data_IF_867253355061
#
_entry.id   IF_867253355061
#
_cell.length_a   1.000
_cell.length_b   1.000
_cell.length_c   1.000
_cell.angle_alpha   90.00
_cell.angle_beta   90.00
_cell.angle_gamma   90.00
#
_symmetry.space_group_name_H-M   'P 1'
#
loop_
_entity.id
_entity.type
_entity.pdbx_description
1 polymer ?
#
# COMPACT_ATOMS: atom_id res chain seq x y z
N UNK A 1 -29.89 -11.45 -4.18
CA UNK A 1 -28.52 -10.90 -4.95
C UNK A 1 -27.63 -10.54 -3.30
N UNK A 2 -26.93 -11.90 -3.25
CA UNK A 2 -26.02 -11.97 -2.16
C UNK A 2 -24.71 -11.14 -2.74
N UNK A 3 -24.57 -10.16 -1.78
CA UNK A 3 -23.34 -9.09 -2.05
C UNK A 3 -22.36 -10.41 -1.09
N UNK A 4 -21.42 -11.13 -1.63
CA UNK A 4 -20.17 -11.79 -0.68
C UNK A 4 -19.05 -10.65 -0.55
N UNK A 5 -19.24 -10.12 0.65
CA UNK A 5 -17.83 -9.41 1.10
C UNK A 5 -16.87 -9.52 0.75
N UNK A 6 -15.88 -10.03 0.02
CA UNK A 6 -14.88 -10.20 -0.06
C UNK A 6 -13.97 -9.42 1.29
N UNK A 7 -13.51 -10.55 2.20
CA UNK A 7 -13.07 -10.06 2.97
C UNK A 7 -11.32 -10.01 2.48
N UNK A 8 -10.73 -8.91 2.96
CA UNK A 8 -9.05 -9.14 2.44
C UNK A 8 -8.91 -9.71 3.96
N UNK A 9 -8.61 -11.06 3.93
CA UNK A 9 -8.37 -12.02 5.26
C UNK A 9 -6.63 -11.24 5.13
N UNK A 10 -6.49 -11.02 6.22
CA UNK A 10 -5.35 -11.16 7.28
C UNK A 10 -3.97 -11.84 6.54
N UNK A 11 -2.86 -10.56 6.37
CA UNK A 11 -1.39 -11.17 6.42
C UNK A 11 -1.20 -12.46 7.58
N UNK A 12 -0.48 -13.45 6.88
CA UNK A 12 -0.85 -14.63 8.19
C UNK A 12 -0.11 -14.83 9.42
N UNK A 13 -1.21 -14.42 11.15
CA UNK A 13 -0.30 -14.67 11.87
C UNK A 13 0.32 -15.97 12.22
N UNK A 14 1.88 -16.39 12.03
CA UNK A 14 2.25 -17.37 12.01
C UNK A 14 2.10 -17.45 13.60
N UNK A 15 1.48 -18.74 13.65
CA UNK A 15 2.51 -18.99 15.14
C UNK A 15 3.27 -20.55 14.36
N UNK A 16 3.61 -20.34 13.51
CA UNK A 16 4.53 -21.81 13.13
C UNK A 16 5.97 -20.95 12.71
N UNK A 17 7.25 -21.75 13.20
CA UNK A 17 8.51 -20.99 12.97
C UNK A 17 8.64 -21.09 11.31
N UNK A 18 7.64 -21.60 10.58
CA UNK A 18 8.31 -21.85 8.99
C UNK A 18 7.06 -20.74 8.02
N UNK A 19 7.99 -19.63 7.24
CA UNK A 19 7.51 -18.96 6.76
C UNK A 19 7.70 -18.94 5.05
N UNK A 20 6.76 -17.77 4.28
CA UNK A 20 7.43 -17.74 3.14
C UNK A 20 8.51 -16.57 3.26
N UNK A 21 9.67 -16.54 2.68
CA UNK A 21 10.55 -15.53 2.72
C UNK A 21 10.36 -14.71 1.60
N UNK A 22 9.80 -15.59 0.56
CA UNK A 22 9.30 -13.95 -0.90
C UNK A 22 8.95 -15.34 -1.91
N UNK A 23 7.70 -14.86 -2.92
CA UNK A 23 7.56 -15.26 -4.15
C UNK A 23 7.65 -14.91 -5.69
N UNK A 24 7.78 -15.30 -6.78
CA UNK A 24 7.62 -14.52 -7.85
C UNK A 24 6.81 -15.23 -8.69
N UNK A 25 6.59 -14.49 -9.77
CA UNK A 25 6.46 -15.30 -10.84
C UNK A 25 7.16 -14.56 -12.29
N UNK A 26 7.73 -15.58 -13.17
CA UNK A 26 8.04 -14.87 -14.26
C UNK A 26 7.78 -15.27 -15.44
N UNK A 27 6.98 -14.86 -16.08
CA UNK A 27 7.12 -13.24 -16.17
C UNK A 27 6.26 -12.87 -14.96
N UNK A 28 6.25 -11.24 -14.35
CA UNK A 28 5.77 -11.00 -13.01
C UNK A 28 3.97 -10.26 -13.67
N UNK A 29 4.08 -10.25 -15.04
CA UNK A 29 2.53 -9.49 -15.46
C UNK A 29 3.09 -10.64 -16.86
N UNK A 30 1.13 -10.90 -16.87
CA UNK A 30 1.12 -11.90 -18.15
C UNK A 30 -0.27 -11.01 -19.10
N UNK A 31 0.05 -10.98 -20.49
CA UNK A 31 -1.05 -10.62 -21.42
C UNK A 31 -2.25 -11.66 -21.18
N UNK A 32 -3.41 -11.04 -21.18
CA UNK A 32 -4.53 -11.71 -22.14
C UNK A 32 -4.65 -12.20 -23.07
N UNK A 33 -4.33 -13.56 -23.30
CA UNK A 33 -4.34 -14.37 -24.66
C UNK A 33 -3.20 -15.57 -24.55
N UNK A 34 -2.05 -14.83 -23.98
CA UNK A 34 -0.65 -15.30 -23.36
C UNK A 34 -0.97 -16.87 -23.59
N UNK A 35 -0.23 -17.88 -23.99
CA UNK A 35 -0.34 -19.24 -24.29
C UNK A 35 0.85 -20.41 -23.67
N UNK A 36 1.81 -19.37 -22.87
CA UNK A 36 3.21 -19.74 -22.53
C UNK A 36 3.04 -19.62 -21.01
N UNK A 37 3.57 -20.56 -20.12
CA UNK A 37 3.52 -20.82 -18.63
C UNK A 37 4.34 -19.75 -18.68
N UNK A 38 4.05 -19.34 -16.88
CA UNK A 38 4.83 -18.45 -16.16
C UNK A 38 5.50 -19.43 -14.88
N UNK A 39 7.25 -19.12 -14.87
CA UNK A 39 7.82 -20.20 -13.23
C UNK A 39 7.05 -19.35 -12.15
N UNK A 40 6.41 -20.18 -10.89
CA UNK A 40 6.42 -19.52 -9.63
C UNK A 40 7.61 -20.01 -9.07
N UNK A 41 8.51 -18.86 -8.16
CA UNK A 41 9.44 -19.28 -7.43
C UNK A 41 8.73 -19.22 -6.45
N UNK A 42 9.68 -19.77 -4.97
CA UNK A 42 9.51 -19.96 -3.52
C UNK A 42 10.71 -20.43 -2.55
N UNK A 43 10.75 -18.78 -1.60
CA UNK A 43 12.20 -19.35 -0.79
C UNK A 43 11.09 -19.40 0.53
N UNK A 44 11.05 -20.24 1.01
CA UNK A 44 10.81 -20.46 2.24
C UNK A 44 11.72 -20.27 4.01
N UNK A 45 11.52 -19.66 5.31
CA UNK A 45 12.57 -19.02 5.86
C UNK A 45 13.08 -20.71 6.79
N UNK A 46 12.32 -21.90 6.28
CA UNK A 46 12.46 -23.14 7.39
C UNK A 46 12.13 -23.75 5.89
N UNK A 47 12.79 -25.73 6.97
CA UNK A 47 12.37 -26.78 6.21
C UNK A 47 10.47 -27.01 6.07
N UNK A 48 10.54 -27.42 4.83
CA UNK A 48 8.86 -27.86 5.12
C UNK A 48 9.31 -29.32 3.78
N UNK A 49 7.58 -29.90 4.32
CA UNK A 49 7.91 -31.10 3.55
C UNK A 49 7.02 -30.91 1.99
N UNK A 50 6.62 -30.05 1.97
CA UNK A 50 6.13 -29.56 0.47
C UNK A 50 5.75 -27.80 0.41
N UNK A 51 5.56 -27.54 -0.79
CA UNK A 51 4.95 -26.34 -1.42
C UNK A 51 4.17 -26.88 -2.40
N UNK A 52 2.46 -26.37 -2.30
CA UNK A 52 1.56 -26.05 -3.38
C UNK A 52 0.84 -25.18 -3.23
N UNK A 53 0.77 -24.65 -5.06
CA UNK A 53 -0.70 -23.70 -5.24
C UNK A 53 -2.01 -24.29 -5.11
N UNK A 54 -2.64 -23.64 -4.28
CA UNK A 54 -4.23 -24.27 -4.51
C UNK A 54 -4.98 -23.17 -5.58
N UNK A 55 -5.24 -23.14 -6.80
CA UNK A 55 -6.20 -22.57 -7.91
C UNK A 55 -7.43 -21.96 -7.42
N UNK A 56 -7.58 -20.50 -7.69
CA UNK A 56 -9.10 -20.03 -7.29
C UNK A 56 -9.76 -20.93 -7.93
N UNK A 57 -9.40 -21.06 -8.97
CA UNK A 57 -10.88 -21.76 -9.93
C UNK A 57 -10.67 -23.37 -9.97
N UNK A 58 -9.93 -23.97 -8.61
CA UNK A 58 -10.29 -24.92 -8.34
C UNK A 58 -8.92 -25.80 -9.13
N UNK A 59 -8.21 -27.15 -8.36
CA UNK A 59 -6.84 -28.03 -8.51
C UNK A 59 -5.78 -27.44 -7.70
N UNK A 60 -4.81 -28.56 -7.49
CA UNK A 60 -3.93 -28.32 -7.10
C UNK A 60 -2.67 -28.43 -7.82
N UNK A 61 -1.72 -27.71 -7.90
CA UNK A 61 -0.01 -27.37 -8.38
C UNK A 61 0.81 -27.90 -7.32
N UNK A 62 1.58 -28.87 -7.11
CA UNK A 62 2.89 -29.28 -6.25
C UNK A 62 4.16 -28.64 -6.69
N UNK A 63 4.36 -27.61 -5.94
CA UNK A 63 5.75 -27.24 -6.12
C UNK A 63 6.83 -28.60 -6.17
N UNK A 64 8.09 -28.76 -7.04
CA UNK A 64 9.41 -29.15 -6.67
C UNK A 64 10.38 -28.19 -6.49
N UNK A 65 10.69 -29.36 -5.33
CA UNK A 65 12.41 -28.55 -4.84
C UNK A 65 13.37 -28.39 -5.56
N UNK A 66 13.92 -27.08 -5.70
CA UNK A 66 14.69 -26.02 -6.54
C UNK A 66 16.25 -26.04 -5.90
N UNK A 67 15.99 -26.58 -4.95
CA UNK A 67 17.32 -26.25 -3.94
C UNK A 67 17.07 -25.59 -2.08
N UNK A 68 17.94 -25.54 -1.52
CA UNK A 68 17.69 -25.76 -0.06
C UNK A 68 16.43 -24.30 0.10
N UNK A 69 15.60 -24.69 0.68
CA UNK A 69 14.21 -24.32 1.06
C UNK A 69 13.70 -23.09 -0.27
N UNK A 70 14.26 -23.71 -1.35
CA UNK A 70 13.80 -23.73 -3.05
C UNK A 70 12.74 -24.20 -3.26
N UNK A 71 11.42 -23.52 -3.93
CA UNK A 71 10.62 -24.57 -4.41
C UNK A 71 10.08 -24.04 -5.68
N UNK A 72 9.86 -24.62 -6.78
CA UNK A 72 9.50 -24.19 -8.41
C UNK A 72 8.64 -25.02 -9.12
N UNK A 73 7.74 -23.74 -9.79
CA UNK A 73 6.92 -25.01 -10.90
C UNK A 73 6.30 -23.93 -11.97
N UNK A 74 6.17 -24.63 -12.73
CA UNK A 74 5.44 -24.13 -14.02
C UNK A 74 4.02 -23.91 -13.88
N UNK A 75 3.36 -22.13 -14.09
CA UNK A 75 2.00 -22.69 -14.16
C UNK A 75 1.48 -22.05 -15.49
N UNK A 76 0.99 -23.01 -15.94
CA UNK A 76 -0.07 -22.94 -17.73
C UNK A 76 -0.68 -21.72 -17.55
N UNK A 77 -0.38 -20.70 -18.84
CA UNK A 77 -1.60 -19.48 -18.83
C UNK A 77 -3.06 -19.46 -18.42
N UNK A 78 -3.46 -20.80 -18.57
CA UNK A 78 -4.68 -21.01 -18.44
C UNK A 78 -5.36 -21.23 -16.57
N UNK A 79 -4.15 -21.07 -15.91
CA UNK A 79 -4.54 -21.25 -14.66
C UNK A 79 -3.93 -19.87 -14.42
N UNK A 80 -2.73 -19.17 -14.87
CA UNK A 80 -2.77 -17.88 -14.56
C UNK A 80 -3.89 -16.96 -15.13
N UNK A 81 -5.03 -17.31 -15.80
CA UNK A 81 -6.22 -16.78 -16.24
C UNK A 81 -7.56 -16.95 -15.98
N UNK A 82 -7.60 -17.68 -15.31
CA UNK A 82 -8.49 -18.17 -15.02
C UNK A 82 -9.45 -17.38 -14.28
N UNK A 83 -10.88 -17.66 -14.91
CA UNK A 83 -11.97 -16.21 -14.24
C UNK A 83 -11.31 -14.99 -14.31
N UNK A 84 -10.32 -14.40 -14.94
CA UNK A 84 -9.83 -13.33 -15.86
C UNK A 84 -10.92 -12.68 -16.14
N UNK A 85 -11.41 -11.11 -15.40
CA UNK A 85 -12.27 -10.12 -16.30
C UNK A 85 -11.49 -9.24 -15.90
N UNK A 86 -11.88 -8.11 -16.75
CA UNK A 86 -11.89 -6.71 -16.05
C UNK A 86 -12.18 -6.15 -15.18
N UNK A 87 -13.13 -6.64 -14.43
CA UNK A 87 -13.49 -6.56 -13.35
C UNK A 87 -12.51 -6.99 -11.89
N UNK A 88 -11.31 -7.72 -12.48
CA UNK A 88 -10.22 -8.34 -11.74
C UNK A 88 -8.85 -6.95 -11.77
N UNK A 89 -9.57 -5.93 -11.84
CA UNK A 89 -9.10 -4.48 -12.17
C UNK A 89 -7.33 -5.02 -12.29
N UNK A 90 -6.59 -5.86 -13.46
CA UNK A 90 -5.28 -5.79 -13.44
C UNK A 90 -4.66 -6.48 -12.46
N UNK A 91 -5.19 -7.05 -11.10
CA UNK A 91 -4.61 -7.59 -10.32
C UNK A 91 -5.10 -9.17 -9.68
N UNK A 92 -4.59 -10.22 -10.98
CA UNK A 92 -5.33 -11.45 -10.97
C UNK A 92 -5.17 -12.15 -9.55
N UNK A 93 -6.67 -12.51 -9.10
CA UNK A 93 -6.20 -13.69 -7.46
C UNK A 93 -5.70 -15.01 -8.62
N UNK A 94 -4.51 -15.76 -7.97
CA UNK A 94 -3.95 -16.81 -9.19
C UNK A 94 -4.72 -18.21 -7.84
N UNK A 95 -4.42 -17.69 -6.94
CA UNK A 95 -5.19 -18.99 -5.67
C UNK A 95 -4.05 -18.85 -4.54
N UNK A 96 -4.03 -19.75 -3.64
CA UNK A 96 -3.51 -19.62 -2.47
C UNK A 96 -2.14 -20.88 -2.41
N UNK A 97 -0.90 -20.02 -2.01
CA UNK A 97 0.44 -20.98 -1.67
C UNK A 97 0.14 -21.45 -0.02
N UNK A 98 0.43 -22.50 -0.04
CA UNK A 98 0.47 -23.45 0.96
C UNK A 98 1.80 -24.42 1.55
N UNK A 99 1.88 -23.74 2.70
CA UNK A 99 3.74 -24.68 3.25
C UNK A 99 2.64 -26.11 3.64
N UNK A 100 3.26 -27.09 3.11
CA UNK A 100 2.87 -28.45 4.05
C UNK A 100 3.79 -29.19 4.78
N UNK A 101 3.62 -29.77 5.90
CA UNK A 101 4.20 -30.01 6.76
C UNK A 101 4.77 -31.91 6.52
N UNK A 102 4.78 -32.75 7.61
CA UNK A 102 4.95 -34.07 6.95
C UNK A 102 3.90 -34.99 6.93
N UNK A 103 3.03 -35.07 7.08
CA UNK A 103 1.71 -35.44 6.92
C UNK A 103 0.86 -34.83 6.12
N UNK A 104 1.26 -33.88 5.43
CA UNK A 104 0.40 -33.26 4.41
C UNK A 104 -0.32 -31.92 5.14
N UNK A 105 -0.31 -31.84 5.93
CA UNK A 105 -1.23 -30.33 6.87
C UNK A 105 -0.77 -29.38 6.21
N UNK A 106 -1.97 -28.37 6.01
CA UNK A 106 -1.03 -27.15 6.11
C UNK A 106 -1.08 -26.47 7.15
N UNK A 107 0.46 -25.99 6.99
CA UNK A 107 1.30 -24.91 8.10
C UNK A 107 0.91 -23.79 7.76
N UNK A 108 1.06 -22.93 6.86
CA UNK A 108 0.35 -21.75 6.44
C UNK A 108 -0.23 -21.28 4.99
N UNK A 109 -0.40 -20.21 4.96
CA UNK A 109 -1.26 -19.98 3.63
C UNK A 109 -1.21 -18.62 3.48
N UNK A 110 -1.03 -18.03 2.02
CA UNK A 110 -1.07 -17.21 1.63
C UNK A 110 -1.45 -16.90 0.22
N UNK A 111 -2.28 -15.18 -0.33
CA UNK A 111 -2.40 -15.67 -0.95
C UNK A 111 -1.19 -14.91 -2.42
N UNK A 112 -1.85 -15.54 -3.79
CA UNK A 112 -1.10 -15.59 -4.71
C UNK A 112 -1.75 -14.71 -5.69
N UNK A 113 -1.20 -13.55 -6.35
CA UNK A 113 -1.84 -12.69 -7.43
C UNK A 113 -0.74 -12.80 -8.65
N UNK A 114 -0.94 -12.30 -9.54
CA UNK A 114 -0.18 -11.89 -10.94
C UNK A 114 -0.76 -10.45 -11.33
N UNK A 115 0.04 -10.12 -11.90
CA UNK A 115 -0.08 -8.78 -12.68
C UNK A 115 -0.82 -9.22 -14.52
N UNK A 116 -1.74 -8.52 -15.09
CA UNK A 116 -2.57 -9.03 -15.98
C UNK A 116 -2.90 -7.62 -16.93
N UNK A 117 -2.08 -8.43 -18.11
CA UNK A 117 -2.11 -6.98 -19.15
C UNK A 117 -3.50 -7.10 -20.07
N UNK A 118 -4.94 -6.62 -19.84
CA UNK A 118 -5.26 -6.42 -21.15
C UNK A 118 -5.52 -5.16 -21.73
N UNK A 119 -6.56 -5.04 -22.80
CA UNK A 119 -6.82 -4.23 -23.48
C UNK A 119 -6.74 -2.86 -22.90
N UNK A 120 -7.04 -2.53 -21.68
CA UNK A 120 -6.74 -1.09 -21.25
C UNK A 120 -5.52 -0.91 -20.39
N UNK A 121 -4.83 -1.68 -20.52
CA UNK A 121 -3.26 -1.30 -20.11
C UNK A 121 -2.38 -0.91 -21.63
N UNK A 122 -2.30 0.49 -21.62
CA UNK A 122 -0.96 0.65 -22.78
C UNK A 122 0.12 0.33 -22.62
N UNK A 123 0.98 0.18 -24.05
CA UNK A 123 2.29 -0.32 -24.14
C UNK A 123 3.05 1.08 -23.73
N UNK A 124 4.23 0.54 -23.62
CA UNK A 124 5.21 1.87 -22.64
C UNK A 124 6.41 2.00 -23.18
N UNK A 125 6.97 3.40 -23.95
CA UNK A 125 8.41 3.17 -23.93
C UNK A 125 9.19 2.80 -22.79
N UNK A 126 10.46 2.57 -22.74
CA UNK A 126 11.34 2.57 -21.50
C UNK A 126 12.34 3.10 -22.54
N UNK A 127 13.11 3.89 -21.41
CA UNK A 127 14.00 4.42 -21.51
C UNK A 127 15.36 3.73 -20.73
N UNK A 128 16.16 3.39 -21.57
CA UNK A 128 17.43 2.84 -20.94
C UNK A 128 18.13 3.78 -20.04
N UNK A 129 18.09 4.02 -18.40
CA UNK A 129 19.82 4.71 -18.16
C UNK A 129 20.74 4.14 -18.00
N UNK A 130 21.46 3.21 -18.33
CA UNK A 130 22.59 2.89 -17.82
C UNK A 130 22.73 2.29 -16.21
N UNK A 131 23.85 1.76 -15.93
CA UNK A 131 24.12 1.06 -14.56
C UNK A 131 22.85 0.11 -13.90
N UNK A 132 22.28 -0.63 -14.72
CA UNK A 132 21.37 -1.40 -14.47
C UNK A 132 19.87 -0.85 -13.90
N UNK A 133 19.24 1.02 -14.71
CA UNK A 133 18.26 1.30 -14.51
C UNK A 133 17.59 1.76 -15.62
N UNK A 134 16.20 1.67 -15.84
CA UNK A 134 15.42 1.88 -17.09
C UNK A 134 14.26 2.72 -16.45
N UNK A 135 13.65 3.47 -17.26
CA UNK A 135 12.58 3.95 -16.87
C UNK A 135 11.40 4.53 -17.94
N UNK A 136 10.30 4.40 -17.61
CA UNK A 136 9.14 4.83 -18.34
C UNK A 136 8.51 6.91 -17.88
N UNK A 137 7.51 7.29 -18.50
CA UNK A 137 6.96 8.12 -17.77
C UNK A 137 6.98 8.49 -16.52
N UNK A 138 6.56 7.33 -15.66
CA UNK A 138 6.13 7.08 -14.75
C UNK A 138 6.60 5.96 -13.56
N UNK A 139 7.35 5.03 -14.02
CA UNK A 139 8.29 4.39 -13.08
C UNK A 139 9.68 4.71 -13.81
N UNK A 140 10.40 4.31 -12.23
CA UNK A 140 12.24 4.26 -12.54
C UNK A 140 12.21 2.82 -11.78
N UNK A 141 12.96 1.83 -13.10
CA UNK A 141 13.27 0.68 -12.57
C UNK A 141 14.72 0.56 -12.56
N UNK A 142 14.83 0.13 -11.15
CA UNK A 142 16.87 -0.73 -10.70
C UNK A 142 16.66 -1.96 -10.42
N UNK A 143 17.51 -2.68 -11.36
CA UNK A 143 17.86 -4.28 -11.09
C UNK A 143 18.68 -3.93 -9.98
N UNK A 144 18.82 -4.98 -8.64
CA UNK A 144 19.45 -4.72 -7.81
C UNK A 144 19.49 -6.57 -7.89
N UNK A 145 21.18 -7.04 -7.85
CA UNK A 145 21.09 -8.68 -7.90
C UNK A 145 20.87 -9.40 -6.31
N UNK A 146 21.13 -8.53 -5.68
CA UNK A 146 21.35 -8.60 -4.13
C UNK A 146 20.36 -7.98 -3.38
N UNK A 147 19.07 -7.96 -3.76
CA UNK A 147 17.81 -6.99 -3.23
C UNK A 147 18.02 -7.76 -1.73
N UNK A 148 17.18 -6.40 -0.62
CA UNK A 148 16.75 -7.03 0.33
C UNK A 148 15.88 -5.84 0.53
N UNK A 149 15.08 -6.19 1.63
CA UNK A 149 14.14 -5.42 1.60
C UNK A 149 14.57 -3.76 2.25
N UNK A 150 15.70 -3.97 2.92
CA UNK A 150 16.40 -2.74 3.57
C UNK A 150 16.71 -1.48 2.59
N UNK A 151 16.70 -1.77 0.82
CA UNK A 151 17.49 -1.18 -0.27
C UNK A 151 16.67 -0.41 -0.28
N UNK A 152 15.92 0.29 0.24
CA UNK A 152 14.75 1.61 0.33
C UNK A 152 15.45 2.77 0.27
N UNK A 153 16.49 2.58 1.21
CA UNK A 153 17.59 4.12 0.67
C UNK A 153 18.20 3.96 -0.06
N UNK A 154 18.98 3.24 -0.11
CA UNK A 154 20.17 3.23 -1.62
C UNK A 154 19.58 3.16 -2.42
N UNK A 155 17.95 2.63 -3.20
CA UNK A 155 17.35 2.76 -4.04
C UNK A 155 16.75 4.77 -4.15
N UNK A 156 16.73 5.12 -3.30
CA UNK A 156 15.92 6.44 -2.91
C UNK A 156 16.89 7.39 -3.45
N UNK A 157 18.63 6.98 -2.99
CA UNK A 157 19.63 7.81 -2.91
C UNK A 157 19.98 7.82 -4.82
N UNK A 158 20.15 6.09 -5.59
CA UNK A 158 19.88 6.37 -7.09
C UNK A 158 18.56 7.06 -7.72
N UNK A 159 17.98 7.44 -7.39
CA UNK A 159 16.75 7.68 -7.96
C UNK A 159 16.86 9.47 -8.17
N UNK A 160 17.90 9.76 -7.42
CA UNK A 160 18.34 11.36 -7.30
C UNK A 160 19.49 11.06 -7.93
N UNK A 161 20.19 10.41 -8.42
CA UNK A 161 20.99 10.93 -9.69
C UNK A 161 20.68 10.88 -10.98
N UNK A 162 19.73 10.30 -11.46
CA UNK A 162 18.68 9.90 -11.92
C UNK A 162 17.59 11.39 -12.49
N UNK A 163 16.90 12.00 -11.24
CA UNK A 163 15.84 12.99 -11.23
C UNK A 163 16.35 14.04 -10.11
N UNK A 164 15.58 15.61 -10.35
CA UNK A 164 15.71 16.16 -9.63
C UNK A 164 15.33 16.44 -7.82
N UNK A 165 15.80 16.98 -7.08
CA UNK A 165 14.97 16.89 -6.02
C UNK A 165 13.79 17.86 -5.97
N UNK A 166 12.65 17.65 -6.52
CA UNK A 166 11.68 18.05 -6.65
C UNK A 166 10.59 17.04 -6.66
N UNK A 167 10.79 16.44 -5.87
CA UNK A 167 9.26 15.05 -5.18
C UNK A 167 8.86 15.15 -3.93
N UNK A 168 8.21 15.31 -3.34
CA UNK A 168 7.61 15.31 -2.18
C UNK A 168 7.78 13.97 -1.44
N UNK A 169 7.24 12.46 -2.20
CA UNK A 169 7.05 11.22 -2.33
C UNK A 169 7.83 10.21 -2.97
N UNK A 170 8.12 9.31 -2.34
CA UNK A 170 8.73 8.52 -3.27
C UNK A 170 7.71 7.10 -2.77
N UNK A 171 7.60 6.27 -3.63
CA UNK A 171 6.64 4.63 -3.71
C UNK A 171 7.79 3.76 -4.24
N UNK A 172 8.08 3.14 -3.51
CA UNK A 172 9.00 1.98 -3.45
C UNK A 172 8.45 0.50 -3.38
N UNK A 173 8.50 0.35 -4.59
CA UNK A 173 7.58 -1.16 -5.00
C UNK A 173 9.05 -2.17 -5.09
N UNK A 174 8.59 -3.34 -4.59
CA UNK A 174 9.04 -4.82 -5.10
C UNK A 174 9.12 -5.11 -5.91
N UNK A 175 10.00 -6.12 -6.74
CA UNK A 175 9.33 -7.12 -7.83
C UNK A 175 10.38 -7.92 -7.80
N UNK A 176 9.60 -9.28 -8.17
CA UNK A 176 10.35 -10.12 -8.70
C UNK A 176 11.97 -10.23 -7.55
N UNK A 177 11.31 -10.33 -6.81
CA UNK A 177 10.28 -11.17 -5.93
C UNK A 177 9.27 -10.36 -5.22
N UNK A 178 8.18 -10.72 -4.47
CA UNK A 178 7.92 -9.92 -3.80
C UNK A 178 7.64 -10.93 -2.70
N UNK A 179 7.63 -9.94 -1.16
CA UNK A 179 8.21 -9.98 0.37
C UNK A 179 6.54 -10.25 0.92
N UNK A 180 6.33 -11.30 1.76
CA UNK A 180 5.18 -11.21 2.36
C UNK A 180 5.02 -10.51 3.48
N UNK A 181 4.80 -9.11 2.93
CA UNK A 181 4.50 -8.38 4.24
C UNK A 181 3.74 -7.22 3.74
N UNK A 182 3.10 -6.20 4.47
CA UNK A 182 2.07 -4.99 4.45
C UNK A 182 2.92 -4.03 3.39
N UNK A 183 2.22 -3.28 2.89
CA UNK A 183 2.68 -1.55 2.76
C UNK A 183 2.79 -1.34 3.83
N UNK A 184 3.46 0.19 3.87
CA UNK A 184 3.95 1.22 5.08
C UNK A 184 4.39 2.23 4.28
N UNK A 185 3.98 3.31 5.32
CA UNK A 185 4.54 4.40 5.30
C UNK A 185 5.77 5.04 6.26
N UNK A 186 6.54 5.35 6.11
CA UNK A 186 7.24 6.45 7.46
C UNK A 186 7.76 7.38 6.63
N UNK A 187 7.65 9.18 7.61
CA UNK A 187 8.25 10.11 7.43
C UNK A 187 9.55 10.20 7.62
N UNK A 188 10.10 10.78 6.49
CA UNK A 188 11.62 11.34 6.18
C UNK A 188 12.16 12.82 6.29
N UNK A 189 10.66 13.68 6.42
CA UNK A 189 11.04 15.08 6.60
C UNK A 189 9.80 15.35 7.55
N UNK A 190 9.36 15.77 8.38
CA UNK A 190 8.41 16.72 9.23
C UNK A 190 8.65 17.98 9.61
N UNK A 191 8.33 18.89 8.75
CA UNK A 191 8.24 20.13 9.00
C UNK A 191 6.65 20.97 9.59
N UNK A 192 5.76 19.94 10.06
CA UNK A 192 4.19 20.45 10.35
C UNK A 192 4.26 20.35 11.81
N UNK A 193 3.92 21.65 12.56
CA UNK A 193 3.70 21.16 14.18
C UNK A 193 2.39 20.87 14.38
N UNK A 194 2.03 20.60 15.13
CA UNK A 194 0.39 20.48 16.03
C UNK A 194 -0.30 19.02 15.34
N UNK A 195 0.33 18.40 14.94
CA UNK A 195 0.09 17.14 14.79
C UNK A 195 0.24 15.83 15.43
N UNK A 196 1.32 16.38 16.47
CA UNK A 196 1.98 14.97 17.49
C UNK A 196 2.88 14.38 17.32
N UNK A 197 3.58 14.38 15.74
CA UNK A 197 5.19 14.08 15.39
C UNK A 197 5.99 15.13 15.87
N UNK A 198 7.29 14.88 16.13
CA UNK A 198 8.18 15.91 16.43
C UNK A 198 8.91 16.28 14.84
N UNK A 199 8.98 17.72 15.13
CA UNK A 199 9.33 18.23 13.82
C UNK A 199 11.15 17.35 13.50
N UNK A 200 11.73 17.17 11.94
CA UNK A 200 12.48 16.15 12.08
C UNK A 200 13.12 16.78 10.25
N UNK A 201 14.34 16.30 10.24
CA UNK A 201 14.60 16.27 8.27
C UNK A 201 16.05 15.27 8.50
N UNK A 202 15.40 13.89 7.97
CA UNK A 202 16.03 13.13 7.26
C UNK A 202 16.47 12.88 6.00
N UNK A 203 16.36 14.00 5.33
CA UNK A 203 16.18 14.12 3.57
C UNK A 203 17.67 13.95 3.07
N UNK A 204 18.75 14.06 3.49
CA UNK A 204 19.99 13.97 3.26
C UNK A 204 20.23 12.29 3.01
N UNK A 205 19.80 11.47 4.44
CA UNK A 205 19.81 10.34 4.25
C UNK A 205 19.48 9.66 2.86
N UNK A 206 18.17 10.27 2.12
CA UNK A 206 17.82 9.62 0.74
C UNK A 206 18.05 9.98 -0.11
N UNK A 207 19.16 11.40 -0.38
CA UNK A 207 19.21 11.97 -1.47
C UNK A 207 18.48 13.38 -1.68
N UNK A 208 18.09 13.74 -0.69
CA UNK A 208 16.87 14.75 -1.69
C UNK A 208 17.26 15.85 -0.30
N UNK A 209 17.90 17.09 -0.83
CA UNK A 209 18.42 17.81 -0.09
C UNK A 209 17.25 18.64 0.43
N UNK A 210 15.81 19.21 -0.28
CA UNK A 210 15.15 19.69 0.41
C UNK A 210 13.62 19.71 0.37
N UNK A 211 13.12 18.55 -0.18
CA UNK A 211 11.84 18.11 -0.66
C UNK A 211 11.14 16.88 -0.15
N UNK A 212 12.02 15.80 0.09
CA UNK A 212 11.04 14.37 0.10
C UNK A 212 10.69 14.42 1.98
N UNK A 213 9.23 14.04 1.82
CA UNK A 213 8.58 14.08 2.88
C UNK A 213 8.75 12.85 3.60
N UNK A 214 8.31 11.90 2.60
CA UNK A 214 7.87 10.33 3.29
C UNK A 214 7.99 9.82 1.84
N UNK A 215 8.29 7.92 2.55
CA UNK A 215 8.49 6.72 1.21
C UNK A 215 7.42 5.84 2.01
N UNK A 216 6.48 5.74 0.91
CA UNK A 216 5.74 4.10 1.06
C UNK A 216 6.23 3.06 0.49
N UNK A 217 6.23 2.54 1.04
CA UNK A 217 7.04 1.08 0.30
C UNK A 217 5.99 0.17 0.28
N UNK A 218 6.47 -0.63 -1.13
CA UNK A 218 5.36 -2.21 -1.31
C UNK A 218 5.86 -3.24 -1.08
N UNK A 219 6.09 -3.99 -0.09
CA UNK A 219 6.86 -5.25 -0.42
C UNK A 219 6.49 -6.25 -1.42
N UNK A 220 4.95 -5.83 -1.96
CA UNK A 220 4.73 -6.72 -2.81
C UNK A 220 4.18 -5.81 -4.08
N UNK A 221 4.33 -6.14 -5.14
CA UNK A 221 3.95 -5.17 -7.04
C UNK A 221 2.42 -5.43 -6.64
N UNK A 222 2.03 -6.03 -6.77
CA UNK A 222 0.18 -6.58 -6.66
C UNK A 222 -0.69 -5.54 -5.48
N UNK A 223 0.43 -4.97 -4.87
CA UNK A 223 -0.40 -3.72 -3.81
C UNK A 223 0.08 -2.19 -4.05
N UNK A 224 0.91 -2.50 -5.81
CA UNK A 224 0.83 -0.87 -5.81
C UNK A 224 0.01 -0.48 -6.62
N UNK A 225 -0.67 0.25 -5.90
CA UNK A 225 -1.91 1.02 -7.62
C UNK A 225 -2.35 2.59 -6.37
N UNK A 226 -1.91 3.45 -7.18
CA UNK A 226 -1.67 5.11 -6.81
C UNK A 226 -3.64 5.41 -6.30
N UNK A 227 -4.31 4.67 -7.12
CA UNK A 227 -5.97 4.97 -6.73
C UNK A 227 -6.31 3.99 -5.93
N UNK A 228 -5.91 3.47 -5.52
CA UNK A 228 -5.91 2.28 -4.07
C UNK A 228 -6.24 2.74 -2.58
N UNK A 229 -7.17 2.48 -1.89
CA UNK A 229 -7.47 2.95 -0.62
C UNK A 229 -5.93 2.76 0.19
N UNK A 230 -5.87 1.62 -0.23
CA UNK A 230 -4.90 1.46 0.72
C UNK A 230 -3.16 2.64 0.22
N UNK A 231 -3.05 2.53 -0.75
CA UNK A 231 -2.01 3.53 -1.00
C UNK A 231 -2.47 5.08 -0.95
N UNK A 232 -3.56 5.47 -0.89
CA UNK A 232 -4.24 6.80 0.06
C UNK A 232 -3.80 6.45 1.41
N UNK A 233 -4.27 5.71 1.85
CA UNK A 233 -3.80 5.28 3.71
C UNK A 233 -2.59 5.62 4.14
N UNK A 234 -1.91 4.73 3.23
CA UNK A 234 -0.34 4.87 3.77
C UNK A 234 0.54 6.75 3.44
N UNK A 235 -0.20 7.48 2.25
CA UNK A 235 -0.31 8.79 2.42
C UNK A 235 -0.40 9.23 3.23
N UNK A 236 -1.04 8.75 4.04
CA UNK A 236 -2.49 9.52 5.14
C UNK A 236 -1.29 9.79 6.66
N UNK A 237 -0.54 8.56 6.54
CA UNK A 237 0.60 8.48 7.50
C UNK A 237 1.31 9.64 7.48
N UNK A 238 1.51 10.24 6.62
CA UNK A 238 2.65 11.09 6.50
C UNK A 238 2.55 12.25 7.69
N UNK A 239 0.98 12.39 7.85
CA UNK A 239 0.39 13.53 8.95
C UNK A 239 -0.37 13.41 10.11
N UNK A 240 -1.18 12.14 10.01
CA UNK A 240 -2.14 11.41 10.73
C UNK A 240 -1.98 10.71 12.25
N UNK A 241 -2.21 10.12 12.77
CA UNK A 241 -2.01 9.37 13.98
C UNK A 241 -0.55 9.16 14.74
N UNK A 242 -0.61 10.47 15.16
CA UNK A 242 0.85 11.14 15.80
C UNK A 242 0.50 12.03 17.20
N UNK A 243 -0.91 11.87 17.03
CA UNK A 243 -1.65 12.71 18.25
C UNK A 243 -1.20 12.32 19.63
N UNK A 244 -1.26 12.91 21.11
CA UNK A 244 -0.72 12.60 22.32
C UNK A 244 -1.94 12.37 23.21
N UNK A 245 -2.85 12.61 22.81
CA UNK A 245 -4.47 12.82 23.61
C UNK A 245 -4.82 10.89 23.93
N UNK A 246 -4.79 11.16 25.71
CA UNK A 246 -4.70 9.57 25.37
C UNK A 246 -6.25 8.57 24.85
N UNK A 247 -7.09 9.48 24.69
CA UNK A 247 -8.28 9.07 24.27
C UNK A 247 -8.45 8.60 23.18
N UNK A 248 -7.79 8.78 22.20
CA UNK A 248 -7.27 8.51 21.16
C UNK A 248 -6.41 7.11 21.05
N UNK A 249 -6.01 6.67 21.83
CA UNK A 249 -5.45 5.53 21.87
C UNK A 249 -4.01 5.42 21.73
N UNK A 250 -3.27 4.35 21.11
CA UNK A 250 -1.87 3.92 21.03
C UNK A 250 -1.80 4.09 20.09
N UNK A 251 -1.46 3.68 18.77
CA UNK A 251 -1.12 2.82 17.39
C UNK A 251 -1.49 3.74 16.37
N UNK A 252 -1.02 3.33 14.98
CA UNK A 252 -1.69 3.60 13.92
C UNK A 252 -2.57 4.22 13.45
N UNK A 253 -3.61 3.82 13.98
CA UNK A 253 -5.02 4.05 13.38
C UNK A 253 -5.98 4.61 14.76
N UNK A 254 -7.08 5.12 14.05
CA UNK A 254 -8.09 4.98 15.12
C UNK A 254 -9.00 4.13 15.71
N UNK A 255 -9.17 4.58 17.54
CA UNK A 255 -9.81 3.83 17.95
C UNK A 255 -11.36 3.58 17.62
N UNK A 256 -11.63 2.43 18.26
CA UNK A 256 -13.32 2.22 17.73
C UNK A 256 -14.20 3.47 18.08
N UNK A 257 -14.45 4.14 16.75
CA UNK A 257 -14.97 5.74 16.47
C UNK A 257 -15.41 6.25 15.66
N UNK A 258 -16.44 7.52 15.77
CA UNK A 258 -16.48 7.90 14.05
C UNK A 258 -15.58 8.29 13.06
N UNK A 259 -14.43 8.63 13.66
CA UNK A 259 -12.94 8.61 12.92
C UNK A 259 -12.57 7.69 11.98
N UNK A 260 -12.72 6.35 12.97
CA UNK A 260 -12.70 4.76 12.30
C UNK A 260 -13.06 4.41 11.05
N UNK A 261 -14.25 5.33 10.73
CA UNK A 261 -15.08 4.86 9.84
C UNK A 261 -14.48 5.01 8.45
N UNK A 262 -13.79 6.06 8.49
CA UNK A 262 -12.61 6.56 7.20
C UNK A 262 -11.71 5.75 7.11
N UNK A 263 -10.94 6.58 5.92
CA UNK A 263 -9.94 5.59 5.36
C UNK A 263 -8.80 5.26 6.15
N UNK A 264 -8.44 5.54 7.20
CA UNK A 264 -7.49 5.75 8.17
C UNK A 264 -8.10 4.25 9.16
N UNK A 265 -9.14 3.63 8.99
CA UNK A 265 -9.46 2.69 9.55
C UNK A 265 -9.15 2.80 11.19
N UNK A 266 -9.29 1.26 12.04
CA UNK A 266 -8.84 1.42 13.30
C UNK A 266 -8.02 0.14 13.16
N UNK A 267 -7.48 0.27 14.84
CA UNK A 267 -6.49 -0.56 15.17
C UNK A 267 -7.02 -2.01 15.06
N UNK A 268 -6.62 -3.21 14.59
CA UNK A 268 -7.05 -5.04 14.70
C UNK A 268 -6.13 -4.93 15.77
N UNK A 269 -6.36 -5.52 16.70
CA UNK A 269 -6.01 -5.94 18.23
C UNK A 269 -5.45 -7.62 17.41
N UNK A 270 -4.76 -8.42 18.08
CA UNK A 270 -2.97 -7.75 18.33
C UNK A 270 -1.96 -7.07 17.29
N UNK A 271 -2.60 -6.81 16.59
CA UNK A 271 -1.13 -7.07 15.03
C UNK A 271 -1.07 -5.16 14.78
N UNK A 272 -1.89 -4.72 15.23
CA UNK A 272 -2.36 -2.89 14.63
C UNK A 272 -2.55 -2.61 13.63
N UNK A 273 -2.72 -3.37 12.57
CA UNK A 273 -2.95 -3.70 11.56
C UNK A 273 -3.96 -2.38 11.02
N UNK A 274 -3.94 -1.95 10.44
CA UNK A 274 -5.16 -0.79 9.58
C UNK A 274 -6.61 -1.64 9.38
N UNK A 275 -7.52 -1.76 9.99
CA UNK A 275 -9.15 -2.70 9.54
C UNK A 275 -10.10 -1.45 9.00
N UNK A 276 -10.68 -2.02 8.26
CA UNK A 276 -12.24 -1.33 8.36
C UNK A 276 -12.74 -1.33 9.44
N UNK A 277 -13.41 -0.38 10.08
CA UNK A 277 -14.62 0.07 10.85
C UNK A 277 -15.94 -0.18 10.55
N UNK A 278 -16.23 -1.20 9.82
CA UNK A 278 -17.72 -0.93 9.29
C UNK A 278 -19.00 -0.76 10.16
N UNK A 279 -19.00 0.00 11.18
CA UNK A 279 -19.76 0.50 12.08
C UNK A 279 -20.27 1.84 11.82
N UNK A 280 -21.20 2.03 11.56
CA UNK A 280 -22.05 3.23 11.80
C UNK A 280 -22.57 4.38 12.84
N UNK A 281 -22.66 4.97 13.87
CA UNK A 281 -22.10 5.54 15.14
C UNK A 281 -23.52 6.40 15.38
N UNK A 282 -24.49 6.26 15.98
CA UNK A 282 -25.54 6.98 16.34
C UNK A 282 -25.66 7.74 17.35
N UNK A 283 -25.47 9.26 18.00
CA UNK A 283 -25.58 9.73 19.48
C UNK A 283 -27.17 9.41 19.75
N UNK A 284 -27.55 8.43 21.47
CA UNK A 284 -28.62 8.64 21.66
C UNK A 284 -28.56 9.48 23.03
N UNK A 285 -27.53 9.83 23.61
CA UNK A 285 -27.46 10.82 24.90
C UNK A 285 -26.26 11.60 24.64
N UNK A 286 -25.39 12.15 25.63
CA UNK A 286 -24.35 13.46 25.17
C UNK A 286 -23.14 11.98 26.02
N UNK A 287 -23.64 10.60 26.38
CA UNK A 287 -22.70 9.47 26.52
C UNK A 287 -22.93 8.43 26.33
N UNK A 288 -23.82 8.11 25.22
CA UNK A 288 -24.16 6.81 24.52
C UNK A 288 -24.36 7.17 23.27
N UNK A 289 -24.17 6.21 22.61
CA UNK A 289 -24.37 5.82 20.80
C UNK A 289 -24.70 4.34 20.72
N UNK A 290 -25.66 4.53 19.78
CA UNK A 290 -26.28 3.00 18.80
C UNK A 290 -25.52 2.67 17.84
N UNK A 291 -24.64 1.48 18.01
CA UNK A 291 -23.74 0.88 16.60
C UNK A 291 -25.00 0.37 15.64
N UNK A 292 -24.44 0.12 14.59
CA UNK A 292 -25.09 -0.61 13.57
C UNK A 292 -24.11 -0.68 12.37
N UNK A 293 -24.36 -2.14 11.57
CA UNK A 293 -23.57 -2.26 10.33
C UNK A 293 -23.54 -1.30 9.80
N UNK A 294 -22.83 -0.67 8.57
CA UNK A 294 -22.34 0.14 7.94
C UNK A 294 -21.60 -0.23 6.70
N UNK A 295 -21.75 0.74 5.53
CA UNK A 295 -20.09 0.84 4.83
C UNK A 295 -19.29 2.00 4.96
N UNK A 296 -18.16 1.64 4.95
CA UNK A 296 -17.17 2.77 5.63
C UNK A 296 -16.98 3.42 4.31
N UNK A 297 -16.08 4.92 4.49
CA UNK A 297 -16.76 5.90 3.44
C UNK A 297 -15.50 5.75 2.70
N UNK A 298 -13.98 5.13 3.42
CA UNK A 298 -12.84 4.95 2.04
C UNK A 298 -12.46 6.29 1.88
N UNK A 299 -12.93 7.50 2.83
CA UNK A 299 -12.17 8.97 3.13
C UNK A 299 -11.68 8.95 3.83
N UNK A 300 -11.10 10.54 3.91
CA UNK A 300 -10.42 11.23 5.19
C UNK A 300 -11.68 11.91 5.71
N UNK A 301 -11.54 11.49 7.16
CA UNK A 301 -12.61 12.26 8.23
C UNK A 301 -12.48 13.73 8.43
N UNK A 302 -12.81 14.46 8.74
CA UNK A 302 -12.55 15.88 9.27
C UNK A 302 -11.48 16.20 9.74
N UNK A 303 -11.03 15.09 10.62
CA UNK A 303 -9.91 15.05 11.77
C UNK A 303 -8.37 14.84 10.73
N UNK A 304 -8.68 14.02 10.19
CA UNK A 304 -8.22 13.67 9.04
C UNK A 304 -7.75 14.83 8.03
N UNK A 305 -8.36 15.44 7.69
CA UNK A 305 -8.32 16.56 6.73
C UNK A 305 -7.54 17.73 7.55
N UNK A 306 -8.28 17.65 9.07
CA UNK A 306 -7.71 19.22 9.53
C UNK A 306 -6.07 19.08 9.62
N UNK A 307 -5.75 17.19 10.29
CA UNK A 307 -4.49 17.13 10.67
C UNK A 307 -3.34 16.90 9.34
N UNK A 308 -3.98 16.84 7.64
CA UNK A 308 -3.58 17.24 6.54
C UNK A 308 -3.33 18.45 6.32
N UNK A 309 -3.99 19.42 7.19
CA UNK A 309 -4.02 20.52 6.58
C UNK A 309 -4.70 21.35 5.77
N UNK A 310 -6.00 20.52 5.04
CA UNK A 310 -6.96 20.34 3.96
C UNK A 310 -8.05 21.39 4.31
N UNK A 311 -8.73 21.37 5.62
CA UNK A 311 -9.54 21.99 6.33
C UNK A 311 -9.10 22.71 7.38
N UNK A 312 -9.29 24.28 7.80
CA UNK A 312 -9.75 24.62 9.10
C UNK A 312 -10.03 23.86 10.37
N UNK A 313 -9.92 23.98 11.66
CA UNK A 313 -10.23 24.02 12.72
C UNK A 313 -12.03 23.92 12.85
N UNK A 314 -12.24 25.21 11.90
CA UNK A 314 -13.35 25.45 12.40
C UNK A 314 -14.53 25.01 11.76
N UNK A 315 -14.21 23.95 10.66
CA UNK A 315 -15.03 23.02 10.12
C UNK A 315 -14.99 21.18 10.64
N UNK A 316 -14.16 21.02 11.70
CA UNK A 316 -14.06 20.09 12.24
C UNK A 316 -15.12 19.69 13.21
N UNK A 317 -15.91 18.64 12.75
CA UNK A 317 -17.31 17.87 13.23
C UNK A 317 -16.64 17.25 14.50
N UNK A 318 -17.58 17.37 15.48
CA UNK A 318 -16.97 17.05 16.94
C UNK A 318 -17.44 15.25 16.43
N UNK A 319 -16.17 14.63 17.19
CA UNK A 319 -16.52 13.44 17.07
C UNK A 319 -16.49 12.48 18.33
N UNK A 320 -17.13 10.99 18.46
CA UNK A 320 -17.08 10.08 19.17
C UNK A 320 -16.54 8.96 19.33
N UNK A 321 -15.80 8.68 20.57
CA UNK A 321 -15.13 7.81 21.12
C UNK A 321 -15.76 6.24 21.54
N UNK A 322 -15.72 4.96 21.44
CA UNK A 322 -16.39 3.99 21.81
C UNK A 322 -15.79 3.82 22.87
N UNK A 323 -16.47 3.24 24.03
CA UNK A 323 -15.63 2.89 25.20
C UNK A 323 -16.22 1.30 25.33
N UNK A 324 -16.91 0.55 24.68
CA UNK A 324 -17.09 -1.03 24.11
C UNK A 324 -16.65 -1.38 22.90
N UNK A 325 -16.62 -2.45 22.78
CA UNK A 325 -17.04 -3.02 21.42
C UNK A 325 -18.29 -2.83 20.65
N UNK A 326 -18.34 -2.57 19.63
CA UNK A 326 -19.76 -2.43 18.62
C UNK A 326 -20.26 -3.78 18.22
N UNK A 327 -21.28 -4.03 18.35
CA UNK A 327 -22.31 -4.82 17.70
C UNK A 327 -23.96 -3.95 17.36
N UNK A 328 -24.30 -5.29 16.43
CA UNK A 328 -25.90 -4.62 15.54
C UNK A 328 -27.04 -4.51 16.74
N UNK A 329 -27.39 -2.79 16.12
CA UNK A 329 -28.47 -2.27 17.24
C UNK A 329 -27.87 -1.78 18.90
N UNK A 330 -26.71 -2.31 19.13
CA UNK A 330 -25.83 -1.93 20.52
C UNK A 330 -26.23 -0.57 20.90
N UNK A 331 -26.62 -0.26 22.15
CA UNK A 331 -26.49 0.79 22.64
C UNK A 331 -25.09 0.94 23.64
N UNK A 332 -23.80 1.41 23.14
CA UNK A 332 -22.68 1.67 23.88
C UNK A 332 -21.78 2.87 24.44
N UNK A 333 -21.50 3.01 26.17
CA UNK A 333 -21.18 3.74 26.58
C UNK A 333 -20.40 4.69 25.26
N UNK A 334 -20.03 6.25 25.29
CA UNK A 334 -18.92 6.73 24.47
C UNK A 334 -18.58 8.26 25.53
N UNK A 335 -17.42 8.44 24.72
CA UNK A 335 -16.83 9.99 25.24
C UNK A 335 -16.57 10.65 23.52
N UNK A 336 -16.99 12.22 24.06
CA UNK A 336 -17.11 13.08 22.91
C UNK A 336 -15.34 13.76 22.73
N UNK A 337 -15.05 13.60 21.44
CA UNK A 337 -13.97 14.24 21.02
C UNK A 337 -13.94 15.70 20.00
N UNK A 338 -13.38 16.85 20.28
CA UNK A 338 -13.63 17.94 19.42
C UNK A 338 -12.48 18.39 19.14
N UNK A 339 -11.98 18.99 17.88
CA UNK A 339 -10.61 19.59 17.43
C UNK A 339 -10.21 20.32 18.34
N UNK A 340 -10.52 20.89 19.24
CA UNK A 340 -10.10 22.20 20.25
C UNK A 340 -9.46 21.39 21.38
N UNK A 341 -10.14 20.36 21.93
CA UNK A 341 -9.20 18.87 22.75
C UNK A 341 -8.07 18.02 21.69
N UNK A 342 -7.99 18.44 20.45
CA UNK A 342 -6.68 17.75 20.17
C UNK A 342 -5.50 19.27 19.72
N UNK A 343 -6.03 20.45 19.79
CA UNK A 343 -5.15 21.39 19.74
C UNK A 343 -4.65 21.90 21.29
N UNK A 344 -5.40 21.68 21.96
CA UNK A 344 -5.25 22.21 23.24
C UNK A 344 -3.65 21.16 23.87
N UNK A 345 -3.89 19.76 23.36
CA UNK A 345 -2.82 18.78 23.79
C UNK A 345 -1.21 19.14 22.85
N UNK A 346 -2.18 19.17 21.41
CA UNK A 346 -0.87 19.36 20.16
C UNK A 346 -0.34 20.70 19.87
N UNK A 347 -1.16 21.77 20.38
CA UNK A 347 -0.79 22.67 19.40
C UNK A 347 -1.95 23.00 18.17
N UNK A 348 -2.16 24.19 17.57
CA UNK A 348 -2.86 24.46 16.84
C UNK A 348 -1.74 23.39 15.37
N UNK A 349 -2.07 22.88 14.56
CA UNK A 349 -1.51 22.98 13.22
C UNK A 349 -1.11 23.88 12.48
N UNK A 350 0.58 23.89 12.58
CA UNK A 350 1.01 24.73 11.48
C UNK A 350 1.92 24.29 10.42
N UNK A 351 2.01 24.58 8.96
CA UNK A 351 1.40 25.63 8.37
C UNK A 351 -0.28 25.14 8.44
N UNK A 352 -1.13 26.28 8.61
CA UNK A 352 -2.76 26.17 8.67
C UNK A 352 -3.39 25.67 7.48
N UNK A 353 -4.63 25.42 7.28
CA UNK A 353 -5.21 25.68 6.23
C UNK A 353 -5.02 26.81 5.42
N UNK A 354 -5.26 26.51 4.06
CA UNK A 354 -4.96 27.33 3.20
C UNK A 354 -3.78 28.29 2.79
N UNK A 355 -2.45 27.65 3.63
CA UNK A 355 -0.98 27.62 3.65
C UNK A 355 -0.62 26.35 3.22
N UNK A 356 -1.35 25.54 3.90
CA UNK A 356 -0.87 23.80 3.72
C UNK A 356 -0.55 23.38 2.30
N UNK A 357 0.39 23.09 1.71
CA UNK A 357 0.80 22.44 0.68
C UNK A 357 -0.88 21.13 0.34
N UNK A 358 -1.28 21.07 -0.87
CA UNK A 358 -2.20 20.51 -1.28
C UNK A 358 -2.15 19.47 -2.38
N UNK A 359 -0.91 20.14 -2.91
CA UNK A 359 -0.77 19.27 -4.83
C UNK A 359 0.70 18.72 -4.35
N UNK A 360 0.57 17.60 -4.39
CA UNK A 360 2.13 16.33 -4.26
C UNK A 360 3.15 16.00 -5.89
N UNK A 361 4.10 16.08 -5.52
CA UNK A 361 4.63 15.35 -6.89
C UNK A 361 5.24 14.32 -5.86
N UNK A 362 4.88 12.89 -6.41
CA UNK A 362 5.14 11.05 -6.30
C UNK A 362 6.12 10.66 -7.06
N UNK A 363 7.19 10.00 -6.78
CA UNK A 363 8.48 9.17 -7.93
C UNK A 363 7.96 7.67 -7.63
N UNK A 364 7.40 6.95 -8.23
CA UNK A 364 7.71 5.60 -8.25
C UNK A 364 8.83 4.77 -8.52
N UNK A 365 9.34 3.85 -7.58
CA UNK A 365 10.69 3.26 -7.99
C UNK A 365 10.17 1.77 -7.52
N UNK A 366 11.39 1.16 -8.64
CA UNK A 366 10.45 -0.61 -8.57
C UNK A 366 11.98 -1.13 -8.22
N UNK A 367 12.13 -1.81 -7.29
CA UNK A 367 13.41 -2.25 -7.29
C UNK A 367 12.98 -3.85 -7.83
N UNK A 368 14.09 -4.54 -8.31
CA UNK A 368 14.05 -5.97 -9.63
C UNK A 368 15.42 -6.48 -9.15
N UNK A 369 14.96 -7.74 -8.60
CA UNK A 369 16.13 -8.89 -8.17
C UNK A 369 16.98 -9.47 -9.26
N UNK A 370 15.85 -10.15 -10.05
CA UNK A 370 16.46 -11.32 -10.91
C UNK A 370 17.06 -10.38 -12.09
N UNK A 371 16.19 -9.49 -12.45
CA UNK A 371 16.38 -8.66 -14.02
C UNK A 371 15.94 -7.56 -13.69
N UNK A 372 16.21 -6.67 -14.91
CA UNK A 372 15.50 -5.50 -15.23
C UNK A 372 13.87 -6.46 -15.71
N UNK A 373 12.80 -5.50 -15.21
CA UNK A 373 11.86 -5.92 -15.69
C UNK A 373 11.54 -5.60 -17.31
N UNK A 374 10.74 -6.39 -18.21
CA UNK A 374 10.06 -6.05 -19.41
C UNK A 374 8.92 -4.92 -19.37
N UNK A 375 9.02 -4.67 -20.76
CA UNK A 375 7.78 -3.76 -21.53
C UNK A 375 6.29 -3.66 -20.56
N UNK A 376 6.22 -5.23 -20.77
CA UNK A 376 4.86 -5.92 -19.93
C UNK A 376 4.77 -5.33 -18.75
N UNK A 377 6.08 -5.91 -17.83
CA UNK A 377 5.92 -5.38 -16.12
C UNK A 377 6.36 -4.08 -16.00
N UNK A 378 6.58 -3.35 -16.64
CA UNK A 378 6.92 -1.70 -16.48
C UNK A 378 5.29 -1.36 -17.27
N UNK A 379 4.81 -1.75 -17.89
CA UNK A 379 3.64 -0.77 -18.91
C UNK A 379 2.29 -1.29 -17.47
N UNK A 380 2.37 -2.58 -16.79
CA UNK A 380 1.19 -2.72 -16.25
C UNK A 380 0.84 -1.63 -14.96
N UNK A 381 2.56 -1.12 -14.01
CA UNK A 381 3.12 -0.30 -12.86
C UNK A 381 2.85 0.83 -13.21
N UNK A 382 3.01 1.19 -14.46
CA UNK A 382 2.70 2.85 -15.50
C UNK A 382 1.55 3.30 -15.50
N UNK A 383 0.51 1.95 -15.84
CA UNK A 383 -0.61 2.21 -15.84
C UNK A 383 -1.50 2.31 -14.43
N UNK A 384 -0.81 1.50 -13.15
CA UNK A 384 -1.46 1.97 -11.84
C UNK A 384 -0.79 3.11 -11.11
N UNK A 385 0.52 3.56 -11.68
CA UNK A 385 0.59 4.80 -11.49
C UNK A 385 -0.05 6.22 -11.77
N UNK A 386 -0.52 5.50 -13.78
CA UNK A 386 -1.45 6.88 -14.02
C UNK A 386 -2.48 6.48 -13.65
N UNK A 387 -3.42 5.50 -12.58
CA UNK A 387 -4.73 5.33 -12.63
C UNK A 387 -5.41 5.92 -11.75
N UNK A 388 -6.69 6.39 -11.89
CA UNK A 388 -7.55 7.03 -11.17
C UNK A 388 -8.74 6.41 -10.64
N UNK A 389 -8.62 4.64 -10.57
CA UNK A 389 -9.85 4.19 -10.17
C UNK A 389 -8.88 2.85 -9.73
N UNK A 390 -8.48 2.84 -8.58
CA UNK A 390 -7.75 1.60 -7.85
C UNK A 390 -8.30 0.30 -7.41
N UNK A 391 -7.27 -1.02 -7.01
CA UNK A 391 -7.48 -2.46 -7.11
C UNK A 391 -8.65 -3.15 -6.55
N UNK A 392 -9.78 -2.34 -5.94
CA UNK A 392 -11.01 -3.60 -5.55
C UNK A 392 -11.82 -3.46 -6.70
N UNK A 393 -12.28 -4.52 -6.58
CA UNK A 393 -14.17 -4.92 -7.53
C UNK A 393 -15.19 -4.19 -6.62
N UNK A 394 -15.26 -2.39 -7.24
CA UNK A 394 -15.69 -1.23 -6.76
C UNK A 394 -15.37 -0.13 -6.85
N UNK A 395 -15.35 1.16 -6.53
CA UNK A 395 -15.26 1.95 -6.60
C UNK A 395 -14.14 2.60 -5.72
N UNK A 396 -13.18 2.08 -5.55
CA UNK A 396 -11.68 2.94 -4.88
C UNK A 396 -12.17 4.64 -4.77
N UNK A 397 -11.48 5.24 -4.17
CA UNK A 397 -11.34 6.76 -4.15
C UNK A 397 -9.82 7.30 -3.93
N UNK A 398 -9.43 7.51 -5.16
CA UNK A 398 -8.35 7.97 -5.35
C UNK A 398 -7.54 9.17 -4.26
N UNK A 399 -6.51 9.73 -4.31
CA UNK A 399 -6.19 10.41 -3.28
C UNK A 399 -6.99 11.99 -3.33
N UNK A 400 -7.26 12.41 -4.46
CA UNK A 400 -7.79 13.50 -4.85
C UNK A 400 -9.71 13.33 -4.60
N UNK A 401 -10.06 12.01 -4.24
CA UNK A 401 -11.56 12.08 -4.54
C UNK A 401 -11.71 11.66 -2.51
N UNK A 402 -10.80 10.99 -1.78
CA UNK A 402 -10.70 10.55 -0.71
C UNK A 402 -10.56 11.77 0.11
N UNK A 403 -9.93 13.07 -0.35
CA UNK A 403 -9.55 14.15 0.30
C UNK A 403 -10.57 15.64 -0.12
N UNK A 404 -11.84 14.94 -0.59
CA UNK A 404 -12.73 15.80 -1.24
C UNK A 404 -12.50 16.86 -2.29
N UNK A 405 -11.55 16.49 -3.05
CA UNK A 405 -11.10 17.23 -4.32
C UNK A 405 -10.03 18.15 -3.83
N UNK A 406 -9.51 18.24 -2.64
CA UNK A 406 -8.21 19.45 -2.08
C UNK A 406 -7.45 18.97 -2.51
N UNK A 407 -7.38 17.26 -2.42
CA UNK A 407 -5.67 16.97 -2.27
C UNK A 407 -5.36 16.31 -4.12
N UNK A 408 -3.94 16.53 -3.97
CA UNK A 408 -3.72 16.22 -5.57
C UNK A 408 -2.55 15.36 -5.21
N UNK A 409 -2.43 14.46 -6.31
CA UNK A 409 -0.99 13.56 -6.71
C UNK A 409 -0.74 13.76 -7.73
N UNK A 410 0.61 14.21 -8.50
CA UNK A 410 1.28 13.73 -9.45
C UNK A 410 2.26 12.96 -9.83
N UNK A 411 2.12 11.75 -10.59
CA UNK A 411 3.20 10.46 -10.21
C UNK A 411 4.07 10.80 -11.54
N UNK A 412 3.73 11.63 -12.49
CA UNK A 412 5.15 11.96 -13.91
C UNK A 412 6.71 12.00 -13.18
N UNK A 413 6.99 11.30 -14.38
CA UNK A 413 8.72 11.40 -14.21
C UNK A 413 9.17 12.25 -14.92
N UNK A 414 9.91 13.58 -14.75
CA UNK A 414 10.86 14.26 -15.91
C UNK A 414 12.38 13.69 -15.83
N UNK A 415 12.43 12.85 -16.53
CA UNK A 415 14.26 12.36 -16.77
C UNK A 415 14.88 13.74 -17.09
N UNK A 416 16.03 13.93 -16.25
CA UNK A 416 16.72 14.90 -16.57
C UNK A 416 17.55 15.13 -17.72
N UNK A 417 18.04 16.31 -18.61
CA UNK A 417 18.83 16.06 -20.32
C UNK A 417 20.17 15.53 -19.29
N UNK A 418 20.70 14.60 -20.11
CA UNK A 418 22.51 14.35 -19.31
C UNK A 418 22.63 15.69 -19.92
N UNK A 419 23.65 16.39 -18.69
CA UNK A 419 24.43 17.53 -18.73
C UNK A 419 25.53 16.79 -19.86
N UNK A 420 25.46 17.17 -21.41
CA UNK A 420 26.97 17.16 -21.82
C UNK A 420 27.85 17.46 -21.56
N UNK A 421 28.75 16.36 -20.14
CA UNK A 421 30.17 16.31 -20.14
C UNK A 421 30.77 17.88 -20.81
N UNK A 422 31.27 18.73 -20.23
CA UNK A 422 32.31 19.39 -21.14
C UNK A 422 33.21 18.82 -21.49
N UNK A 423 33.31 18.51 -22.66
CA UNK A 423 34.48 18.32 -23.54
C UNK A 423 36.03 19.37 -22.82
N UNK A 424 36.73 18.97 -21.96
CA UNK A 424 38.01 19.52 -21.63
C UNK A 424 38.78 19.55 -22.35
#
# INVERSE_FOLDING_TARGET
>A
MKRRALLIAAIAVAAHGQTVVWTKFDPAAVRVGRTDAAVLDVQTSGAVNGVALDYAGGGRLNLTASGPNRWTASVDAAHLLASYSADSVNHHFVGFLRLLGSSGQTLSTYNEFINVIDANVPSVAVKDLGGGAQATTRILNLYRPALTVTDIQAAAQQFYTFFRDDFDFLSVAFSMPNYPANRYHFTVRNDVSGIGLPLHNNGSIYGSASRLLGITVFPIDTLFDAAETGFVHEIGHQWILYLKNPSLGTGPHWPPSTMARGIMGWNIPPTNEGGDFPWTITPVSSSSARTNSGTVTREFDDFDLYLMGFIPASTVSAGIILQGQPCEGCIVATVPITISDVVQVNGPRAPAAGVAKTSFRVATVVISRDRLLNADELAVLDYFAAHTSGLARGTTKPFAVATRGIGRLDLRLTIMPRRRSARH
#
